data_IF_741701052230
#
_entry.id   IF_741701052230
#
_cell.length_a   1.000
_cell.length_b   1.000
_cell.length_c   1.000
_cell.angle_alpha   90.00
_cell.angle_beta   90.00
_cell.angle_gamma   90.00
#
_symmetry.space_group_name_H-M   'P 1'
#
loop_
_entity.id
_entity.type
_entity.pdbx_description
1 polymer ?
#
# COMPACT_ATOMS: atom_id res chain seq x y z
N UNK A 1 -11.51 46.77 12.99
CA UNK A 1 -10.02 46.28 13.27
C UNK A 1 -10.63 45.34 14.64
N UNK A 2 -10.60 44.00 13.42
CA UNK A 2 -10.39 42.18 14.28
C UNK A 2 -10.86 41.71 13.26
N UNK A 3 -9.68 41.33 12.40
CA UNK A 3 -9.61 40.22 11.22
C UNK A 3 -8.46 39.52 11.22
N UNK A 4 -6.80 39.41 12.00
CA UNK A 4 -6.08 38.93 12.08
C UNK A 4 -5.40 38.19 12.79
N UNK A 5 -6.27 37.93 13.73
CA UNK A 5 -5.82 36.52 14.86
C UNK A 5 -6.43 35.52 14.82
N UNK A 6 -6.83 34.82 13.61
CA UNK A 6 -7.27 33.60 13.13
C UNK A 6 -6.26 32.49 12.48
N UNK A 7 -4.93 33.45 11.85
CA UNK A 7 -4.49 32.36 11.05
C UNK A 7 -2.77 32.06 11.76
N UNK A 8 -2.44 32.72 12.54
CA UNK A 8 -1.25 32.28 13.38
C UNK A 8 -1.15 31.25 14.18
N UNK A 9 -2.54 30.97 14.37
CA UNK A 9 -2.99 29.78 15.88
C UNK A 9 -2.49 28.55 14.91
N UNK A 10 -3.16 28.12 13.54
CA UNK A 10 -2.83 27.36 12.52
C UNK A 10 -1.74 26.92 11.98
N UNK A 11 -1.00 27.78 11.86
CA UNK A 11 0.41 27.69 11.66
C UNK A 11 0.97 26.83 13.11
N UNK A 12 1.05 27.74 13.86
CA UNK A 12 1.64 27.41 15.40
C UNK A 12 1.29 26.00 15.72
N UNK A 13 0.17 24.99 15.29
CA UNK A 13 -0.12 24.22 15.84
C UNK A 13 0.44 22.71 14.67
N UNK A 14 0.70 23.50 13.07
CA UNK A 14 1.11 22.57 12.09
C UNK A 14 2.77 22.78 12.68
N UNK A 15 3.28 23.59 13.09
CA UNK A 15 4.49 23.75 13.66
C UNK A 15 5.01 22.61 15.21
N UNK A 16 4.37 22.72 15.88
CA UNK A 16 3.81 21.60 17.19
C UNK A 16 3.61 20.38 16.84
N UNK A 17 2.65 20.09 16.15
CA UNK A 17 2.76 18.90 15.38
C UNK A 17 3.79 18.32 14.75
N UNK A 18 4.75 18.73 14.94
CA UNK A 18 5.96 18.16 13.83
C UNK A 18 6.78 18.60 14.70
N UNK A 19 6.85 19.53 16.00
CA UNK A 19 7.86 19.05 16.52
C UNK A 19 7.89 17.78 17.76
N UNK A 20 6.70 17.35 17.67
CA UNK A 20 6.22 16.70 19.40
C UNK A 20 6.73 15.34 18.69
N UNK A 21 7.24 14.83 17.39
CA UNK A 21 7.54 13.55 17.16
C UNK A 21 9.26 12.99 17.22
N UNK A 22 9.62 13.63 17.26
CA UNK A 22 11.19 13.73 17.00
C UNK A 22 12.10 13.56 18.67
N UNK A 23 12.37 12.48 18.66
CA UNK A 23 13.31 11.71 19.71
C UNK A 23 13.58 10.51 18.99
N UNK A 24 14.21 10.54 17.58
CA UNK A 24 14.97 9.65 17.11
C UNK A 24 16.35 9.88 17.17
N UNK A 25 17.01 9.27 17.80
CA UNK A 25 18.98 9.40 18.27
C UNK A 25 19.18 8.67 16.86
N UNK A 26 19.05 8.96 15.41
CA UNK A 26 19.74 8.88 14.49
C UNK A 26 19.92 9.67 13.52
N UNK A 27 20.93 9.85 12.47
CA UNK A 27 20.61 10.82 10.74
C UNK A 27 19.40 9.50 10.05
N UNK A 28 20.12 8.38 10.47
CA UNK A 28 19.21 7.16 9.47
C UNK A 28 17.63 6.88 9.77
N UNK A 29 17.28 7.45 10.91
CA UNK A 29 16.09 7.53 11.34
C UNK A 29 14.92 8.94 10.89
N UNK A 30 15.76 9.77 10.07
CA UNK A 30 14.67 10.85 9.58
C UNK A 30 13.83 10.07 8.85
N UNK A 31 12.52 10.80 9.19
CA UNK A 31 11.26 10.92 8.10
C UNK A 31 11.65 11.59 7.01
N UNK A 32 11.39 11.13 5.98
CA UNK A 32 11.28 11.98 4.87
C UNK A 32 10.50 11.97 4.08
N UNK A 33 9.59 11.41 4.53
CA UNK A 33 7.68 11.28 3.78
C UNK A 33 7.03 10.64 4.95
N UNK A 34 5.61 11.06 4.92
CA UNK A 34 4.76 10.26 5.66
C UNK A 34 3.69 10.18 5.23
N UNK A 35 2.54 9.24 5.56
CA UNK A 35 1.24 9.56 4.22
C UNK A 35 0.33 9.07 5.93
N UNK A 36 -0.28 9.28 6.54
CA UNK A 36 -1.37 9.15 7.71
C UNK A 36 -2.52 8.74 7.03
N UNK A 37 -3.41 8.11 8.08
CA UNK A 37 -5.29 7.48 7.73
C UNK A 37 -5.75 8.69 7.37
N UNK A 38 -6.48 9.09 6.48
CA UNK A 38 -7.45 9.97 6.58
C UNK A 38 -8.71 10.20 7.49
N UNK A 39 -8.28 11.03 7.97
CA UNK A 39 -9.27 11.37 9.57
C UNK A 39 -10.52 11.68 9.05
N UNK A 40 -11.17 12.12 7.94
CA UNK A 40 -12.71 12.64 7.59
C UNK A 40 -12.84 11.34 7.05
N UNK A 41 -14.49 11.16 7.48
CA UNK A 41 -15.72 10.76 6.22
C UNK A 41 -15.91 10.78 5.25
N UNK A 42 -15.31 9.95 4.21
CA UNK A 42 -15.28 9.66 2.99
C UNK A 42 -16.52 8.91 2.59
N UNK A 43 -17.33 9.16 1.71
CA UNK A 43 -18.55 8.49 1.02
C UNK A 43 -17.84 7.08 0.73
N UNK A 44 -16.67 6.65 -0.29
CA UNK A 44 -16.44 5.32 -0.07
C UNK A 44 -15.95 4.74 1.09
N UNK A 45 -15.56 5.34 2.82
CA UNK A 45 -15.26 4.95 3.69
C UNK A 45 -16.73 4.36 4.53
N UNK A 46 -17.53 5.05 4.48
CA UNK A 46 -18.96 4.87 4.43
C UNK A 46 -19.17 3.76 4.30
N UNK A 47 -18.82 3.55 2.81
CA UNK A 47 -19.92 2.64 1.78
C UNK A 47 -18.90 0.98 2.04
N UNK A 48 -17.39 1.35 2.47
CA UNK A 48 -16.74 -0.20 2.67
C UNK A 48 -17.21 -0.85 3.66
N UNK A 49 -17.55 0.13 5.00
CA UNK A 49 -17.78 -0.71 5.98
C UNK A 49 -19.64 -1.13 6.11
N UNK A 50 -20.38 -0.27 5.52
CA UNK A 50 -21.87 -0.80 5.38
C UNK A 50 -22.29 -1.64 4.65
N UNK A 51 -21.79 -1.59 3.48
CA UNK A 51 -21.40 -2.91 2.52
C UNK A 51 -21.53 -4.33 3.38
N UNK A 52 -20.09 -4.26 4.12
CA UNK A 52 -19.71 -5.36 5.24
C UNK A 52 -20.63 -5.83 5.58
N UNK A 53 -21.15 -4.53 7.05
CA UNK A 53 -21.90 -4.82 8.09
C UNK A 53 -23.53 -5.36 7.69
N UNK A 54 -24.34 -4.83 6.60
CA UNK A 54 -25.03 -4.97 5.40
C UNK A 54 -24.85 -6.86 5.25
N UNK A 55 -23.70 -7.20 4.72
CA UNK A 55 -23.82 -9.07 4.35
C UNK A 55 -23.68 -9.76 5.72
N UNK A 56 -22.83 -9.23 7.03
CA UNK A 56 -22.49 -9.80 8.11
C UNK A 56 -24.02 -9.90 8.39
N UNK A 57 -24.97 -8.94 8.27
CA UNK A 57 -26.25 -9.51 9.20
C UNK A 57 -27.44 -10.26 7.80
N UNK A 58 -27.21 -10.40 6.92
CA UNK A 58 -27.55 -11.23 5.63
C UNK A 58 -27.39 -12.25 5.91
N UNK A 59 -25.99 -12.84 6.44
CA UNK A 59 -25.38 -14.02 6.63
C UNK A 59 -25.93 -14.61 7.70
N UNK A 60 -25.87 -14.18 8.99
CA UNK A 60 -26.43 -14.21 10.18
C UNK A 60 -28.27 -14.54 10.22
N UNK A 61 -28.98 -13.79 9.25
CA UNK A 61 -29.99 -13.94 8.80
C UNK A 61 -30.21 -15.54 8.12
N UNK A 62 -29.58 -15.91 6.67
CA UNK A 62 -29.45 -16.66 6.58
C UNK A 62 -29.15 -18.28 7.02
N UNK A 63 -28.05 -18.12 8.58
CA UNK A 63 -27.75 -19.20 9.61
C UNK A 63 -28.73 -19.39 9.81
N UNK A 64 -29.88 -18.64 10.98
CA UNK A 64 -31.29 -18.67 11.63
C UNK A 64 -32.15 -18.99 10.90
N UNK A 65 -32.69 -18.86 9.61
CA UNK A 65 -33.43 -19.29 8.81
C UNK A 65 -33.54 -20.36 8.09
N UNK A 66 -32.38 -21.22 7.92
CA UNK A 66 -31.76 -22.51 7.56
C UNK A 66 -30.88 -22.94 8.43
N UNK A 67 -30.82 -23.24 9.98
CA UNK A 67 -30.88 -24.02 10.89
C UNK A 67 -30.84 -25.03 10.57
N UNK A 68 -32.07 -25.62 10.30
CA UNK A 68 -32.19 -27.25 9.83
C UNK A 68 -31.88 -27.90 8.46
N UNK A 69 -30.70 -28.72 8.98
CA UNK A 69 -29.61 -28.85 8.63
C UNK A 69 -30.25 -29.88 7.28
N UNK A 70 -29.99 -29.50 6.11
CA UNK A 70 -29.86 -30.60 5.36
C UNK A 70 -28.60 -30.44 3.98
N UNK A 71 -27.82 -31.02 3.70
CA UNK A 71 -26.53 -31.57 3.40
C UNK A 71 -26.43 -30.29 2.45
N UNK A 72 -26.78 -29.77 1.44
CA UNK A 72 -26.42 -29.30 0.19
C UNK A 72 -26.73 -27.72 1.61
N UNK A 73 -27.50 -27.26 2.23
CA UNK A 73 -27.37 -26.37 3.16
C UNK A 73 -25.59 -25.73 3.66
N UNK A 74 -25.04 -27.13 3.91
CA UNK A 74 -24.25 -26.99 4.82
C UNK A 74 -22.88 -26.45 3.80
N UNK A 75 -23.36 -26.56 2.52
CA UNK A 75 -22.05 -26.22 1.55
C UNK A 75 -22.61 -24.91 1.24
N UNK A 76 -23.37 -24.69 1.25
CA UNK A 76 -24.16 -23.07 1.18
C UNK A 76 -23.42 -22.39 2.36
N UNK A 77 -23.42 -22.74 3.48
CA UNK A 77 -22.84 -21.85 4.86
C UNK A 77 -21.33 -21.70 4.73
N UNK A 78 -20.90 -22.97 4.27
CA UNK A 78 -19.08 -22.55 4.54
C UNK A 78 -18.73 -22.15 3.50
N UNK A 79 -19.66 -22.12 2.31
CA UNK A 79 -19.02 -20.82 1.46
C UNK A 79 -19.14 -19.44 1.82
N UNK A 80 -20.64 -19.21 2.47
CA UNK A 80 -20.61 -17.99 2.87
C UNK A 80 -20.07 -17.73 4.11
N UNK A 81 -19.33 -18.60 4.79
CA UNK A 81 -18.89 -18.64 5.85
C UNK A 81 -17.24 -17.82 5.59
N UNK A 82 -16.44 -18.39 4.22
CA UNK A 82 -15.52 -18.16 3.61
C UNK A 82 -15.19 -16.54 2.93
N UNK A 83 -16.80 -16.12 2.22
CA UNK A 83 -16.60 -14.76 1.72
C UNK A 83 -17.05 -14.01 3.01
N UNK A 84 -17.66 -14.20 4.35
CA UNK A 84 -17.26 -13.05 5.56
C UNK A 84 -16.12 -12.89 6.18
N UNK A 85 -15.27 -14.45 6.14
CA UNK A 85 -13.73 -14.59 6.37
C UNK A 85 -13.20 -13.07 5.68
N UNK A 86 -13.48 -13.18 4.57
CA UNK A 86 -12.31 -12.22 3.57
C UNK A 86 -12.82 -10.99 4.01
N UNK A 87 -14.46 -10.53 3.83
CA UNK A 87 -15.32 -9.51 4.25
C UNK A 87 -14.20 -9.02 5.24
N UNK A 88 -14.27 -9.69 7.10
CA UNK A 88 -13.78 -9.37 8.24
C UNK A 88 -12.23 -9.37 8.02
N UNK A 89 -11.40 -9.75 7.33
CA UNK A 89 -10.07 -9.38 6.98
C UNK A 89 -9.62 -8.11 6.24
N UNK A 90 -10.72 -7.97 5.50
CA UNK A 90 -10.72 -6.06 5.17
C UNK A 90 -10.93 -5.31 5.92
N UNK A 91 -12.37 -5.47 6.88
CA UNK A 91 -12.28 -4.35 8.09
C UNK A 91 -10.79 -4.44 8.99
N UNK A 92 -10.70 -5.46 9.14
CA UNK A 92 -9.18 -5.40 10.07
C UNK A 92 -8.30 -5.05 9.54
N UNK A 93 -7.89 -4.89 8.38
CA UNK A 93 -6.67 -4.62 7.72
C UNK A 93 -6.57 -3.17 7.74
N UNK A 94 -8.14 -2.67 7.63
CA UNK A 94 -8.20 -0.91 7.12
C UNK A 94 -8.41 -0.50 8.57
N UNK A 95 -8.71 -1.38 10.00
CA UNK A 95 -8.94 -0.71 10.94
C UNK A 95 -7.45 -0.74 11.82
N UNK A 96 -6.38 -1.90 11.41
CA UNK A 96 -5.41 -2.09 11.69
C UNK A 96 -3.81 -1.15 11.20
N UNK A 97 -4.32 -0.54 10.17
CA UNK A 97 -3.49 0.20 9.52
C UNK A 97 -3.71 1.74 10.16
N UNK A 98 -1.91 2.65 11.14
CA UNK A 98 -1.77 3.44 11.24
C UNK A 98 -1.68 4.89 10.42
N UNK A 99 -0.40 4.43 9.98
CA UNK A 99 0.66 5.36 9.16
C UNK A 99 1.28 4.76 7.89
N UNK A 100 1.94 5.12 6.99
CA UNK A 100 3.27 4.72 5.77
C UNK A 100 4.07 6.18 6.45
N UNK A 101 5.69 5.78 6.20
CA UNK A 101 6.44 6.59 6.50
C UNK A 101 7.52 6.06 5.55
N UNK A 102 8.60 6.83 5.16
CA UNK A 102 9.87 6.53 4.54
C UNK A 102 10.96 7.35 5.25
N UNK A 103 11.76 6.69 5.68
CA UNK A 103 13.08 7.01 5.82
C UNK A 103 14.39 7.07 4.62
N UNK A 104 15.63 7.24 5.20
CA UNK A 104 16.15 7.10 4.17
C UNK A 104 16.47 5.89 3.56
N UNK A 105 16.72 4.56 4.21
CA UNK A 105 16.49 3.14 3.33
C UNK A 105 15.34 2.25 3.46
N UNK A 106 14.42 2.46 4.51
CA UNK A 106 12.91 1.93 4.75
C UNK A 106 12.32 2.42 4.09
N UNK A 107 10.55 1.80 4.40
CA UNK A 107 9.57 1.90 4.37
C UNK A 107 8.92 1.39 5.61
N UNK A 108 8.34 2.13 6.41
CA UNK A 108 7.77 1.60 7.57
C UNK A 108 6.30 1.44 7.52
N UNK A 109 5.75 0.76 7.51
CA UNK A 109 4.07 0.49 7.46
C UNK A 109 4.09 0.10 9.31
N UNK A 110 3.13 1.33 9.67
CA UNK A 110 2.88 1.01 11.58
C UNK A 110 1.63 0.72 10.97
N UNK A 111 1.06 -0.32 12.48
CA UNK A 111 -0.08 -1.11 12.39
C UNK A 111 -0.27 -0.77 14.21
N UNK A 112 -1.37 -0.50 14.39
CA UNK A 112 -2.10 -0.31 15.64
C UNK A 112 -2.27 -1.80 16.70
N UNK A 113 -1.96 -2.49 15.85
CA UNK A 113 -1.80 -4.25 16.73
C UNK A 113 -1.05 -5.08 15.84
N UNK A 114 0.39 -5.66 16.38
CA UNK A 114 1.27 -6.23 15.85
C UNK A 114 2.54 -5.43 15.69
N UNK A 115 4.00 -6.49 14.90
CA UNK A 115 4.78 -5.54 14.74
C UNK A 115 4.12 -4.90 13.46
N UNK A 116 5.58 -3.81 13.21
CA UNK A 116 5.14 -2.93 12.36
C UNK A 116 5.96 -3.67 11.07
N UNK A 117 5.81 -3.33 9.54
CA UNK A 117 6.09 -3.82 8.45
C UNK A 117 7.06 -3.16 8.23
N UNK A 118 8.39 -3.67 8.20
CA UNK A 118 9.57 -2.69 7.38
C UNK A 118 10.02 -3.40 6.49
N UNK A 119 9.89 -2.84 5.17
CA UNK A 119 10.19 -3.16 3.80
C UNK A 119 11.76 -2.00 3.34
N UNK A 120 12.53 -2.61 3.23
CA UNK A 120 13.97 -2.06 2.06
C UNK A 120 14.09 -1.10 1.39
N UNK A 121 13.89 -0.29 1.04
CA UNK A 121 13.82 0.73 -0.31
C UNK A 121 14.78 0.58 -1.14
N UNK A 122 13.82 0.20 -2.60
CA UNK A 122 14.33 -0.71 -4.17
C UNK A 122 14.12 -2.58 -3.66
N UNK A 123 13.85 -2.76 -2.79
CA UNK A 123 14.15 -4.16 -2.99
C UNK A 123 12.14 -4.64 -3.30
N UNK A 124 11.00 -3.71 -3.07
CA UNK A 124 10.07 -4.00 -3.57
C UNK A 124 9.32 -2.90 -4.65
N UNK A 125 7.87 -3.08 -5.15
CA UNK A 125 7.32 -2.27 -6.06
C UNK A 125 5.88 -2.39 -5.57
N UNK A 126 5.05 -1.21 -5.78
CA UNK A 126 3.84 -1.14 -5.47
C UNK A 126 3.24 -1.01 -6.54
N UNK A 127 1.62 -1.40 -6.75
CA UNK A 127 0.82 -1.41 -7.11
C UNK A 127 -0.66 -0.80 -7.28
N UNK A 128 -1.69 -0.16 -7.89
CA UNK A 128 -2.51 -0.54 -7.32
C UNK A 128 -3.51 -1.75 -8.07
N UNK A 129 -4.26 -2.10 -7.33
CA UNK A 129 -5.08 -3.49 -7.35
C UNK A 129 -6.80 -3.23 -7.56
N UNK A 130 -7.14 -3.12 -8.70
CA UNK A 130 -8.95 -3.09 -8.35
C UNK A 130 -9.32 -4.12 -9.27
N UNK A 131 -9.88 -5.26 -8.32
CA UNK A 131 -10.03 -6.29 -8.34
C UNK A 131 -11.32 -6.62 -8.79
N UNK A 132 -12.02 -6.42 -10.27
CA UNK A 132 -12.86 -6.05 -10.99
C UNK A 132 -14.20 -6.71 -10.63
N UNK A 133 -14.06 -8.33 -10.09
CA UNK A 133 -14.91 -9.10 -9.74
C UNK A 133 -15.55 -8.41 -8.30
N UNK A 134 -14.86 -8.25 -7.06
CA UNK A 134 -14.72 -7.73 -5.92
C UNK A 134 -15.78 -6.28 -5.68
N UNK A 135 -15.04 -5.52 -6.97
CA UNK A 135 -15.14 -4.23 -6.40
C UNK A 135 -16.72 -3.68 -6.92
N UNK A 136 -17.48 -4.62 -8.08
CA UNK A 136 -18.55 -4.59 -8.19
C UNK A 136 -19.81 -4.15 -6.85
N UNK A 137 -18.90 -5.01 -5.99
CA UNK A 137 -19.59 -5.19 -4.68
C UNK A 137 -19.14 -4.54 -3.66
N UNK A 138 -18.10 -4.39 -3.28
CA UNK A 138 -17.10 -4.04 -2.37
C UNK A 138 -16.54 -2.86 -2.62
N UNK A 139 -16.17 -2.00 -2.49
CA UNK A 139 -14.95 -1.32 -2.32
C UNK A 139 -13.52 -2.04 -1.84
N UNK A 140 -12.64 -2.18 -2.75
CA UNK A 140 -11.87 -3.31 -2.60
C UNK A 140 -10.43 -2.34 -3.49
N UNK A 141 -10.45 -1.11 -4.15
CA UNK A 141 -8.80 -0.80 -4.44
C UNK A 141 -7.96 -1.16 -3.75
N UNK A 142 -6.94 -1.21 -3.75
CA UNK A 142 -6.02 -1.57 -3.06
C UNK A 142 -4.77 -1.22 -3.61
N UNK A 143 -3.44 -0.90 -2.50
CA UNK A 143 -2.51 -0.84 -2.77
C UNK A 143 -1.54 -1.70 -2.62
N UNK A 144 -0.99 -2.41 -3.53
CA UNK A 144 -0.08 -4.10 -2.84
C UNK A 144 1.23 -3.65 -3.15
N UNK A 145 1.70 -4.12 -1.92
CA UNK A 145 3.50 -4.10 -1.58
C UNK A 145 4.14 -5.26 -1.92
N UNK A 146 4.46 -5.73 -3.10
CA UNK A 146 5.09 -6.79 -3.82
C UNK A 146 6.62 -6.86 -3.77
N UNK A 147 7.07 -7.35 -2.73
CA UNK A 147 8.88 -8.05 -2.92
C UNK A 147 9.14 -8.63 -4.30
N UNK A 148 10.02 -8.01 -4.58
CA UNK A 148 11.08 -8.72 -5.59
C UNK A 148 11.66 -10.31 -5.89
N UNK A 149 11.10 -11.24 -4.28
CA UNK A 149 10.80 -12.11 -4.40
C UNK A 149 9.43 -13.00 -5.10
N UNK A 150 8.61 -12.41 -5.33
CA UNK A 150 7.27 -12.39 -5.64
C UNK A 150 6.17 -12.57 -4.62
N UNK A 151 6.33 -12.21 -3.47
CA UNK A 151 5.39 -12.14 -2.30
C UNK A 151 5.11 -10.60 -1.81
N UNK A 152 3.86 -11.02 -1.92
CA UNK A 152 2.97 -9.76 -1.22
C UNK A 152 3.24 -10.01 0.12
N UNK A 153 3.88 -8.58 0.30
CA UNK A 153 4.38 -8.24 1.79
C UNK A 153 2.77 -7.66 2.63
N UNK A 154 2.24 -6.85 2.04
CA UNK A 154 1.26 -6.19 2.75
C UNK A 154 0.14 -5.64 1.61
N UNK A 155 -0.94 -5.46 1.90
CA UNK A 155 -2.44 -4.54 1.14
C UNK A 155 -2.98 -3.42 1.75
N UNK A 156 -3.32 -2.27 1.45
CA UNK A 156 -3.48 -1.35 2.16
C UNK A 156 -5.05 -0.85 1.18
N UNK A 157 -6.22 -0.64 1.60
CA UNK A 157 -7.46 0.08 0.78
C UNK A 157 -6.71 1.56 1.06
N UNK A 158 -6.85 1.96 -0.64
CA UNK A 158 -6.87 2.99 -1.04
C UNK A 158 -7.44 4.04 -0.37
N UNK A 159 -8.81 4.26 -0.17
CA UNK A 159 -9.79 4.73 0.27
C UNK A 159 -9.53 5.43 2.02
N UNK A 160 -8.75 4.72 1.90
CA UNK A 160 -7.78 5.43 3.49
C UNK A 160 -6.66 6.47 3.30
N UNK A 161 -6.49 6.73 1.91
CA UNK A 161 -5.76 8.07 2.01
C UNK A 161 -6.43 8.94 0.91
N UNK A 162 -5.23 10.19 1.14
CA UNK A 162 -6.01 11.05 -0.06
C UNK A 162 -5.24 10.84 -1.82
N UNK A 163 -6.08 11.28 -2.92
CA UNK A 163 -6.01 10.39 -3.84
C UNK A 163 -4.70 11.01 -4.25
N UNK A 164 -4.21 12.25 -4.36
CA UNK A 164 -3.25 12.83 -4.82
C UNK A 164 -1.73 12.07 -4.07
N UNK A 165 -1.80 11.86 -2.79
CA UNK A 165 -0.41 11.83 -1.65
C UNK A 165 0.18 10.33 -2.23
N UNK A 166 -1.27 9.56 -3.12
CA UNK A 166 -0.72 8.03 -3.52
C UNK A 166 0.12 8.60 -4.81
N UNK A 167 -0.41 9.37 -5.55
CA UNK A 167 1.00 9.41 -6.58
C UNK A 167 2.19 9.80 -6.39
N UNK A 168 2.52 10.87 -5.35
CA UNK A 168 3.57 11.37 -4.78
C UNK A 168 4.49 10.14 -4.04
N UNK A 169 3.58 9.46 -3.41
CA UNK A 169 4.04 8.24 -3.29
C UNK A 169 4.74 6.77 -3.85
N UNK A 170 3.81 6.57 -5.21
CA UNK A 170 4.13 5.82 -6.09
C UNK A 170 5.37 6.16 -7.05
N UNK A 171 5.80 7.77 -7.05
CA UNK A 171 6.70 8.78 -7.53
C UNK A 171 8.34 8.48 -6.74
N UNK A 172 8.40 8.47 -5.71
CA UNK A 172 9.31 7.73 -4.75
C UNK A 172 9.66 6.16 -4.96
N UNK A 173 9.03 5.87 -4.60
CA UNK A 173 9.04 4.38 -4.51
C UNK A 173 9.53 4.10 -5.96
N UNK A 174 9.09 4.71 -7.29
CA UNK A 174 9.36 4.36 -8.52
C UNK A 174 10.96 4.84 -8.42
N UNK A 175 11.47 5.85 -8.23
CA UNK A 175 12.86 6.33 -8.34
C UNK A 175 13.66 4.98 -7.48
N UNK A 176 13.42 4.10 -6.44
CA UNK A 176 13.86 3.53 -5.27
C UNK A 176 14.61 2.15 -6.00
N UNK A 177 12.87 1.56 -6.08
CA UNK A 177 13.24 0.07 -7.13
C UNK A 177 14.14 0.54 -8.75
N UNK A 178 13.76 1.42 -9.54
CA UNK A 178 14.70 1.76 -11.00
C UNK A 178 15.70 1.87 -10.45
N UNK A 179 16.29 2.37 -9.62
CA UNK A 179 18.08 2.61 -9.24
C UNK A 179 18.52 1.26 -9.14
N UNK A 180 18.13 0.35 -7.91
CA UNK A 180 18.03 -0.88 -7.36
C UNK A 180 18.07 -1.49 -8.87
N UNK A 181 16.96 -1.85 -9.91
CA UNK A 181 17.03 -2.54 -10.93
C UNK A 181 18.23 -2.24 -12.15
N UNK A 182 18.45 -1.04 -12.23
CA UNK A 182 19.50 -0.54 -12.86
C UNK A 182 20.73 -1.14 -12.48
N UNK A 183 21.30 -1.13 -11.09
CA UNK A 183 22.10 -1.41 -10.21
C UNK A 183 22.66 -2.71 -10.09
N UNK A 184 21.50 -3.72 -10.33
CA UNK A 184 21.09 -5.20 -10.35
C UNK A 184 22.25 -6.23 -11.29
N UNK A 185 23.33 -6.79 -11.08
CA UNK A 185 23.61 -8.12 -12.16
C UNK A 185 23.00 -8.93 -12.94
N UNK A 186 23.10 -8.87 -14.32
CA UNK A 186 22.55 -9.14 -15.69
C UNK A 186 21.15 -10.28 -15.46
N UNK A 187 22.17 -10.99 -14.91
CA UNK A 187 21.39 -12.32 -14.50
C UNK A 187 20.41 -12.64 -13.55
N UNK A 188 20.84 -11.79 -12.26
CA UNK A 188 19.81 -11.32 -11.38
C UNK A 188 18.52 -10.93 -11.89
N UNK A 189 19.27 -9.40 -12.67
CA UNK A 189 17.86 -8.38 -12.92
C UNK A 189 16.94 -9.64 -14.27
N UNK A 190 17.17 -10.39 -14.87
CA UNK A 190 16.87 -11.23 -15.94
C UNK A 190 15.82 -12.45 -15.42
N UNK A 191 16.31 -13.23 -13.77
CA UNK A 191 15.48 -14.21 -13.28
C UNK A 191 14.16 -13.01 -12.44
N UNK A 192 14.89 -11.89 -12.03
CA UNK A 192 13.47 -10.83 -11.33
C UNK A 192 12.92 -10.62 -12.39
N UNK A 193 13.19 -10.13 -13.64
CA UNK A 193 11.87 -9.39 -15.05
C UNK A 193 11.07 -10.57 -15.05
N UNK A 194 11.58 -12.15 -15.28
CA UNK A 194 10.72 -13.38 -15.19
C UNK A 194 9.43 -13.35 -14.32
N UNK A 195 10.10 -13.42 -12.65
CA UNK A 195 8.85 -13.37 -11.96
C UNK A 195 8.22 -12.25 -11.62
N UNK A 196 8.40 -11.28 -12.30
CA UNK A 196 7.64 -10.04 -11.91
C UNK A 196 6.94 -9.80 -13.83
N UNK A 197 6.75 -10.45 -14.39
CA UNK A 197 6.41 -9.90 -15.42
C UNK A 197 5.03 -10.08 -15.75
N UNK A 198 4.15 -8.85 -15.72
CA UNK A 198 3.52 -8.65 -16.67
C UNK A 198 2.46 -7.02 -16.37
N UNK A 199 2.55 -6.92 -15.14
CA UNK A 199 1.84 -5.88 -14.84
C UNK A 199 2.13 -4.75 -13.80
N UNK A 200 2.88 -4.62 -12.98
CA UNK A 200 3.68 -3.71 -12.21
C UNK A 200 4.84 -2.91 -12.55
N UNK A 201 5.92 -3.25 -13.37
CA UNK A 201 7.05 -2.56 -13.72
C UNK A 201 7.47 -2.13 -15.05
N UNK A 202 7.47 -1.33 -15.63
CA UNK A 202 7.54 -0.89 -17.06
C UNK A 202 9.03 -1.01 -17.52
N UNK A 203 9.23 -2.50 -17.29
CA UNK A 203 10.24 -3.09 -17.78
C UNK A 203 11.40 -2.66 -18.79
N UNK A 204 10.26 -2.07 -20.25
CA UNK A 204 10.81 -2.00 -21.29
C UNK A 204 11.81 -0.45 -20.88
N UNK A 205 11.66 0.64 -20.14
CA UNK A 205 11.97 1.99 -19.77
C UNK A 205 13.38 1.25 -18.94
N UNK A 206 13.13 0.41 -17.83
CA UNK A 206 14.58 0.08 -17.26
C UNK A 206 15.76 -0.62 -18.35
N UNK A 207 15.23 -1.30 -19.47
CA UNK A 207 15.71 -2.11 -20.16
C UNK A 207 16.83 -0.81 -21.12
N UNK A 208 16.10 0.08 -21.65
CA UNK A 208 16.72 1.49 -22.56
C UNK A 208 17.38 2.14 -21.86
N UNK A 209 17.61 2.63 -20.32
CA UNK A 209 18.44 2.85 -19.47
C UNK A 209 19.65 1.63 -19.58
N UNK A 210 19.58 0.64 -18.81
CA UNK A 210 20.59 -0.14 -18.98
C UNK A 210 21.34 -0.43 -20.33
N UNK A 211 20.55 0.02 -21.65
CA UNK A 211 21.62 -0.09 -22.44
C UNK A 211 22.58 0.71 -22.54
N UNK A 212 21.71 2.35 -22.37
CA UNK A 212 22.35 3.26 -22.28
C UNK A 212 23.61 3.42 -21.90
N UNK A 213 23.70 2.77 -20.63
CA UNK A 213 24.73 2.65 -19.89
C UNK A 213 25.68 2.28 -19.58
N UNK A 214 25.25 1.29 -20.43
CA UNK A 214 26.30 -0.18 -21.21
C UNK A 214 26.73 0.42 -22.64
N UNK A 215 25.90 1.17 -22.84
CA UNK A 215 26.93 1.87 -23.96
C UNK A 215 27.85 2.80 -23.69
N UNK A 216 27.47 3.64 -22.72
CA UNK A 216 28.56 4.72 -22.42
C UNK A 216 29.95 4.48 -21.39
N UNK A 217 29.71 3.27 -20.54
CA UNK A 217 30.94 2.66 -20.28
C UNK A 217 31.95 2.41 -20.81
N UNK A 218 31.82 1.15 -22.37
CA UNK A 218 32.15 0.73 -23.30
C UNK A 218 33.04 1.50 -24.25
N UNK A 219 32.03 2.98 -24.51
CA UNK A 219 32.80 4.44 -25.22
C UNK A 219 34.08 4.84 -24.26
N UNK A 220 34.21 5.11 -22.85
CA UNK A 220 34.55 5.19 -21.56
C UNK A 220 35.77 4.76 -21.55
N UNK A 221 35.87 2.85 -21.47
CA UNK A 221 37.16 2.15 -21.91
C UNK A 221 37.46 2.27 -23.36
N UNK A 222 37.32 2.79 -24.31
CA UNK A 222 37.86 3.03 -25.71
C UNK A 222 38.63 4.26 -25.74
N UNK A 223 38.21 5.17 -24.86
CA UNK A 223 38.89 6.66 -24.63
C UNK A 223 40.18 6.80 -23.48
N UNK A 224 40.70 5.61 -23.07
CA UNK A 224 41.44 5.28 -22.11
C UNK A 224 42.59 4.51 -22.62
#
# INVERSE_FOLDING_TARGET
>A
MSEIIKDNDRESQRDKANADSTKLDSDDDKIIWELRKKKGISFLKIWFYISRIVFIIFYIYVLFKYASFRWGMIMVILFLSLVISLLLRGIFVSINFKRIYITKDKLIIERNRGDDIVLTLGTFCTYESNDNLQDALFVNDTIVFLDFNGMIKYDIFQHEFEDNVLKEFQVIIKQHYTKYLLNLAQENYLELKKKIYLIVIPFNEIDKLREERDVKSNLQDKAM
#
